data_IF_157088282919
#
_entry.id   IF_157088282919
#
_cell.length_a   1.000
_cell.length_b   1.000
_cell.length_c   1.000
_cell.angle_alpha   90.00
_cell.angle_beta   90.00
_cell.angle_gamma   90.00
#
_symmetry.space_group_name_H-M   'P 1'
#
loop_
_entity.id
_entity.type
_entity.pdbx_description
1 polymer ?
#
# COMPACT_ATOMS: atom_id res chain seq x y z
N UNK A 1 10.10 13.46 -33.90
CA UNK A 1 9.41 12.40 -33.63
C UNK A 1 8.82 13.86 -32.25
N UNK A 2 7.50 14.40 -32.24
CA UNK A 2 7.01 14.79 -31.72
C UNK A 2 6.99 14.33 -30.53
N UNK A 3 6.94 14.84 -29.48
CA UNK A 3 6.65 13.81 -28.03
C UNK A 3 4.95 14.31 -28.22
N UNK A 4 4.21 13.25 -27.61
CA UNK A 4 3.04 13.78 -27.40
C UNK A 4 2.44 14.19 -26.42
N UNK A 5 1.77 15.32 -26.00
CA UNK A 5 2.20 15.91 -24.80
C UNK A 5 1.30 15.00 -23.77
N UNK A 6 1.82 14.68 -22.47
CA UNK A 6 0.81 14.26 -21.56
C UNK A 6 -0.58 14.25 -21.67
N UNK A 7 -1.54 13.70 -21.72
CA UNK A 7 -3.23 13.61 -21.39
C UNK A 7 -3.20 13.38 -19.86
N UNK A 8 -3.15 12.66 -19.19
CA UNK A 8 -3.35 12.46 -17.61
C UNK A 8 -2.23 13.20 -16.90
N UNK A 9 -2.59 13.96 -15.78
CA UNK A 9 -2.27 14.08 -14.85
C UNK A 9 -2.39 13.27 -13.94
N UNK A 10 -1.29 12.43 -13.34
CA UNK A 10 -1.11 11.61 -12.16
C UNK A 10 -0.60 12.25 -10.91
N UNK A 11 -1.50 12.28 -9.97
CA UNK A 11 0.02 12.81 -8.88
C UNK A 11 -0.20 12.15 -7.30
N UNK A 12 0.13 11.85 -6.29
CA UNK A 12 0.00 11.68 -4.77
C UNK A 12 1.60 11.91 -4.06
N UNK A 13 0.70 11.95 -2.47
CA UNK A 13 1.83 11.93 -1.24
C UNK A 13 2.68 10.36 -1.35
N UNK A 14 1.95 9.65 -1.79
CA UNK A 14 2.74 8.12 -2.20
C UNK A 14 3.30 7.58 -2.79
N UNK A 15 4.66 7.55 -2.46
CA UNK A 15 5.99 7.40 -2.84
C UNK A 15 7.13 7.22 -2.42
N UNK A 16 7.83 6.38 -2.84
CA UNK A 16 9.08 5.59 -1.55
C UNK A 16 10.24 7.34 -1.45
N UNK A 17 10.12 7.46 -0.15
CA UNK A 17 10.82 8.22 0.16
C UNK A 17 12.37 8.16 1.04
N UNK A 18 13.12 8.73 0.85
CA UNK A 18 14.55 8.69 1.30
C UNK A 18 14.54 7.80 3.04
N UNK A 19 14.05 8.37 3.87
CA UNK A 19 13.69 7.26 4.88
C UNK A 19 12.61 6.00 5.04
N UNK A 20 11.98 6.23 4.39
CA UNK A 20 10.92 5.06 3.53
C UNK A 20 10.78 4.53 2.24
N UNK A 21 12.13 3.81 1.74
CA UNK A 21 12.27 3.23 0.58
C UNK A 21 11.48 2.75 0.48
N UNK A 22 10.07 1.78 0.68
CA UNK A 22 9.08 0.73 0.97
C UNK A 22 7.73 1.02 0.70
N UNK A 23 7.92 2.52 1.38
CA UNK A 23 6.53 2.74 0.92
C UNK A 23 5.77 3.44 -0.23
N UNK A 24 4.90 3.24 -0.73
CA UNK A 24 4.47 3.75 -1.95
C UNK A 24 4.81 3.22 -3.40
N UNK A 25 5.87 1.81 -3.10
CA UNK A 25 6.41 1.22 -4.56
C UNK A 25 4.99 0.55 -5.23
N UNK A 26 4.33 0.54 -4.72
CA UNK A 26 3.17 -0.07 -5.83
C UNK A 26 2.66 1.26 -6.84
N UNK A 27 3.01 2.77 -6.66
CA UNK A 27 2.73 3.67 -7.24
C UNK A 27 3.78 4.10 -8.44
N UNK A 28 4.55 3.84 -7.56
CA UNK A 28 5.82 4.00 -8.94
C UNK A 28 5.81 2.82 -9.94
N UNK A 29 5.58 1.44 -9.07
CA UNK A 29 5.32 0.34 -10.25
C UNK A 29 3.84 0.49 -11.20
N UNK A 30 2.87 0.99 -10.49
CA UNK A 30 1.47 1.18 -11.40
C UNK A 30 2.15 2.49 -12.66
N UNK A 31 3.22 3.39 -12.00
CA UNK A 31 3.20 4.21 -13.49
C UNK A 31 4.50 3.64 -14.29
N UNK A 32 5.31 2.85 -13.65
CA UNK A 32 6.65 1.89 -14.50
C UNK A 32 5.67 1.30 -15.73
N UNK A 33 4.82 0.74 -15.47
CA UNK A 33 3.56 -0.48 -16.14
C UNK A 33 2.53 0.44 -17.56
N UNK A 34 2.31 1.75 -16.83
CA UNK A 34 1.39 2.39 -17.79
C UNK A 34 2.46 3.52 -18.96
N UNK A 35 4.40 3.46 -18.17
CA UNK A 35 4.76 3.68 -19.17
C UNK A 35 4.93 3.16 -20.60
N UNK A 36 5.42 1.89 -19.97
CA UNK A 36 5.29 0.57 -20.80
C UNK A 36 4.30 0.08 -21.80
N UNK A 37 2.68 0.71 -21.39
CA UNK A 37 1.82 0.59 -22.42
C UNK A 37 1.87 1.83 -23.42
N UNK A 38 2.72 2.76 -23.47
CA UNK A 38 2.64 4.07 -23.87
C UNK A 38 1.48 4.86 -23.88
N UNK A 39 1.26 5.05 -22.85
CA UNK A 39 0.08 6.34 -22.11
C UNK A 39 0.68 7.10 -21.59
N UNK A 40 0.71 8.43 -22.71
CA UNK A 40 0.98 9.85 -22.16
C UNK A 40 0.57 10.38 -20.88
N UNK A 41 1.43 10.35 -19.97
CA UNK A 41 1.19 10.74 -18.54
C UNK A 41 2.33 11.34 -17.83
N UNK A 42 2.04 12.76 -17.12
CA UNK A 42 2.48 13.14 -16.35
C UNK A 42 2.61 12.92 -15.02
N UNK A 43 3.55 12.90 -13.82
CA UNK A 43 3.33 12.28 -12.64
C UNK A 43 3.69 13.83 -11.94
N UNK A 44 3.23 14.49 -10.60
CA UNK A 44 3.40 15.19 -9.94
C UNK A 44 3.93 14.40 -8.25
N UNK A 45 4.70 13.67 -8.12
CA UNK A 45 4.86 13.59 -6.97
C UNK A 45 4.80 14.42 -5.64
N UNK A 46 3.59 14.82 -5.06
CA UNK A 46 3.63 15.92 -3.81
C UNK A 46 4.19 15.37 -2.00
N UNK A 47 4.36 16.38 -1.87
CA UNK A 47 5.39 16.05 -0.02
C UNK A 47 5.30 16.93 0.91
N UNK A 48 5.02 16.79 2.20
CA UNK A 48 5.28 18.10 2.99
C UNK A 48 6.63 17.97 3.40
N UNK A 49 6.82 18.95 3.94
CA UNK A 49 8.10 18.99 4.88
C UNK A 49 7.78 19.98 5.84
N UNK A 50 8.91 20.37 6.65
CA UNK A 50 9.09 21.12 7.42
C UNK A 50 9.45 22.34 7.33
N UNK A 51 8.58 24.24 7.59
CA UNK A 51 9.36 25.36 7.31
C UNK A 51 10.65 25.06 8.20
N UNK A 52 11.85 26.34 7.62
CA UNK A 52 12.45 26.35 8.51
C UNK A 52 12.79 26.53 10.08
N UNK A 53 12.09 27.61 10.92
CA UNK A 53 11.47 27.32 12.14
C UNK A 53 11.68 25.99 12.55
N UNK A 54 10.33 25.18 12.33
CA UNK A 54 10.21 23.66 12.98
C UNK A 54 11.85 22.95 12.94
N UNK A 55 12.66 22.94 11.57
CA UNK A 55 13.77 21.71 11.35
C UNK A 55 14.66 22.58 12.52
N UNK A 56 14.96 23.97 12.46
CA UNK A 56 15.60 24.24 13.71
C UNK A 56 15.22 23.80 14.93
N UNK A 57 13.99 23.95 15.60
CA UNK A 57 13.18 23.26 16.80
C UNK A 57 13.47 22.17 17.03
N UNK A 58 13.31 21.06 15.57
CA UNK A 58 13.18 19.53 15.74
C UNK A 58 14.97 19.45 16.03
N UNK A 59 16.08 19.79 15.62
CA UNK A 59 17.30 19.56 15.49
C UNK A 59 17.93 19.64 16.54
N UNK A 60 17.43 20.89 17.38
CA UNK A 60 17.53 21.29 18.89
C UNK A 60 16.69 20.27 19.92
N UNK A 61 15.73 19.35 19.59
CA UNK A 61 15.41 18.55 20.57
C UNK A 61 15.54 16.81 20.18
N UNK A 62 16.66 16.87 18.99
CA UNK A 62 17.10 15.60 18.89
C UNK A 62 16.46 14.86 17.52
N UNK A 63 15.23 15.88 17.42
CA UNK A 63 14.40 14.77 15.88
C UNK A 63 14.87 15.40 14.94
N UNK A 64 14.99 14.29 14.24
CA UNK A 64 15.01 14.53 12.59
C UNK A 64 13.77 15.26 12.21
N UNK A 65 14.39 16.57 10.95
CA UNK A 65 13.10 17.35 10.72
C UNK A 65 13.12 16.93 9.27
N UNK A 66 11.58 17.14 8.59
CA UNK A 66 11.35 16.70 7.28
C UNK A 66 12.13 17.31 6.32
N UNK A 67 12.69 16.84 5.29
CA UNK A 67 13.21 17.69 4.52
C UNK A 67 12.96 17.79 2.87
N UNK A 68 12.60 18.89 2.45
CA UNK A 68 12.02 18.57 1.23
C UNK A 68 13.15 17.80 -0.12
N UNK A 69 12.30 16.65 -0.71
CA UNK A 69 12.72 15.65 -1.79
C UNK A 69 12.69 16.48 -3.02
N UNK A 70 13.86 16.13 -3.64
CA UNK A 70 14.16 16.88 -4.81
C UNK A 70 13.13 16.28 -6.32
N UNK A 71 13.72 15.35 -6.35
CA UNK A 71 13.14 13.98 -7.23
C UNK A 71 12.56 12.66 -7.44
N UNK A 72 11.72 12.43 -7.41
CA UNK A 72 11.49 10.51 -7.84
C UNK A 72 11.72 10.31 -9.27
N UNK A 73 12.05 8.86 -9.24
CA UNK A 73 12.51 8.53 -10.50
C UNK A 73 11.55 7.22 -10.93
N UNK A 74 11.01 7.27 -12.27
CA UNK A 74 10.06 6.15 -12.10
C UNK A 74 10.68 5.88 -13.85
N UNK A 75 11.14 4.79 -13.95
CA UNK A 75 12.01 4.02 -15.31
C UNK A 75 13.06 4.80 -15.16
N UNK A 76 13.25 5.79 -16.36
CA UNK A 76 14.32 6.45 -16.77
C UNK A 76 14.39 7.69 -16.43
N UNK A 77 13.23 8.41 -16.01
CA UNK A 77 12.23 9.90 -15.98
C UNK A 77 12.60 10.26 -14.68
N UNK A 78 13.01 11.50 -14.13
CA UNK A 78 12.76 12.57 -12.79
C UNK A 78 11.34 13.16 -12.58
N UNK A 79 10.61 13.29 -12.03
CA UNK A 79 10.02 13.90 -11.31
C UNK A 79 10.12 14.71 -10.24
N UNK A 80 10.08 16.22 -10.74
CA UNK A 80 10.34 16.75 -9.52
C UNK A 80 9.42 16.93 -8.35
N UNK A 81 9.84 16.84 -7.53
CA UNK A 81 8.45 16.54 -5.92
C UNK A 81 7.88 17.77 -5.77
N UNK A 82 6.78 18.04 -5.38
CA UNK A 82 5.99 19.48 -5.37
C UNK A 82 6.03 19.32 -3.77
N UNK A 83 6.97 20.34 -3.42
CA UNK A 83 7.08 20.20 -1.61
C UNK A 83 6.08 21.46 -1.31
N UNK A 84 5.14 20.72 -0.40
CA UNK A 84 4.23 21.78 0.17
C UNK A 84 4.81 22.08 1.93
N UNK A 85 5.33 23.23 1.61
CA UNK A 85 5.62 23.49 3.46
C UNK A 85 4.25 23.81 4.34
N UNK A 86 4.27 23.59 5.84
CA UNK A 86 3.40 23.47 6.91
C UNK A 86 4.28 23.99 7.73
N UNK A 87 3.42 25.36 8.58
CA UNK A 87 3.36 25.96 9.88
C UNK A 87 3.58 24.11 11.17
N UNK A 88 4.04 25.00 11.94
CA UNK A 88 4.00 23.62 13.08
C UNK A 88 2.65 23.49 13.51
N UNK A 89 1.85 24.41 13.90
CA UNK A 89 -0.03 23.99 14.28
C UNK A 89 -0.23 23.13 13.42
N UNK A 90 -0.19 23.74 12.04
CA UNK A 90 -0.48 22.42 10.91
C UNK A 90 -0.19 20.66 11.33
N UNK A 91 1.11 21.28 11.22
CA UNK A 91 1.73 19.57 11.12
C UNK A 91 1.38 19.03 12.24
N UNK A 92 0.96 19.79 14.10
CA UNK A 92 0.45 19.05 15.06
C UNK A 92 -0.66 18.73 14.58
N UNK A 93 -1.91 19.61 14.46
CA UNK A 93 -2.65 19.40 13.70
C UNK A 93 -3.45 17.78 12.38
N UNK A 94 -2.16 18.16 11.69
CA UNK A 94 -2.34 16.48 10.88
C UNK A 94 -2.09 15.55 11.59
N UNK A 95 -1.01 15.37 12.29
CA UNK A 95 -1.15 14.55 13.41
C UNK A 95 -2.32 13.87 14.29
N UNK A 96 -2.81 14.67 14.75
CA UNK A 96 -4.19 14.87 15.66
C UNK A 96 -5.44 14.60 15.25
N UNK A 97 -5.37 14.82 13.22
CA UNK A 97 -6.36 14.84 12.42
C UNK A 97 -7.40 15.99 12.10
N UNK A 98 -6.70 16.79 12.93
CA UNK A 98 -7.55 18.39 13.06
C UNK A 98 -8.13 18.57 11.68
N UNK A 99 -9.03 18.61 11.49
CA UNK A 99 -10.00 18.66 9.97
C UNK A 99 -9.88 20.20 9.23
N UNK A 100 -9.48 21.15 9.69
CA UNK A 100 -8.93 22.20 9.51
C UNK A 100 -7.20 22.44 8.83
N UNK A 101 -6.37 21.12 9.54
CA UNK A 101 -5.05 21.49 9.14
C UNK A 101 -5.61 20.52 7.97
N UNK A 102 -5.52 19.25 7.63
CA UNK A 102 -5.85 18.60 6.80
C UNK A 102 -6.62 19.46 5.69
N UNK A 103 -7.11 19.88 5.46
CA UNK A 103 -7.90 20.88 5.04
C UNK A 103 -6.67 22.13 3.95
N UNK A 104 -6.30 22.73 4.86
CA UNK A 104 -5.49 23.66 4.61
C UNK A 104 -4.37 22.82 3.84
N UNK A 105 -3.20 21.37 4.00
CA UNK A 105 -3.04 20.47 3.37
C UNK A 105 -3.43 20.37 1.97
N UNK A 106 -4.81 19.56 1.96
CA UNK A 106 -5.12 19.56 0.41
C UNK A 106 -5.52 20.60 -0.92
N UNK A 107 -5.69 21.64 0.26
CA UNK A 107 -5.78 23.45 -0.51
C UNK A 107 -3.97 23.27 -0.91
N UNK A 108 -3.17 23.56 -0.10
CA UNK A 108 -1.37 23.66 -0.48
C UNK A 108 -1.10 22.58 -1.72
N UNK A 109 -1.83 21.38 -1.29
CA UNK A 109 -1.40 20.30 -2.62
C UNK A 109 -2.05 21.11 -4.02
N UNK A 110 -3.14 21.29 -4.27
CA UNK A 110 -3.97 21.78 -5.25
C UNK A 110 -3.23 22.63 -6.18
N UNK A 111 -2.60 23.98 -4.97
CA UNK A 111 -2.10 25.17 -5.55
C UNK A 111 -0.57 24.67 -5.80
N UNK A 112 -0.45 23.92 -4.64
CA UNK A 112 1.60 23.74 -5.68
C UNK A 112 1.13 22.72 -6.95
N UNK A 113 0.32 22.03 -6.95
CA UNK A 113 0.30 21.29 -8.53
C UNK A 113 0.14 22.83 -9.50
N UNK A 114 -1.09 23.28 -9.53
CA UNK A 114 -1.68 24.24 -10.22
C UNK A 114 -0.25 25.52 -10.28
N UNK A 115 0.62 25.91 -9.79
CA UNK A 115 2.03 26.45 -9.86
C UNK A 115 2.91 25.94 -10.85
N UNK A 116 3.22 25.05 -10.58
CA UNK A 116 4.03 23.94 -11.15
C UNK A 116 4.12 23.35 -12.80
N UNK A 117 2.46 23.24 -12.49
CA UNK A 117 2.16 22.16 -13.66
C UNK A 117 1.00 23.21 -14.73
N UNK A 118 0.86 22.95 -16.03
CA UNK A 118 -0.12 23.93 -16.80
C UNK A 118 -1.22 22.91 -16.78
N UNK A 119 -2.14 23.44 -16.14
CA UNK A 119 -3.23 22.32 -15.94
C UNK A 119 -4.27 22.28 -17.05
N UNK A 120 -4.48 23.33 -18.48
CA UNK A 120 -4.94 23.14 -19.19
C UNK A 120 -4.47 22.25 -20.42
N UNK A 121 -3.52 22.12 -20.16
CA UNK A 121 -2.88 20.75 -21.37
C UNK A 121 -3.28 19.51 -20.88
N UNK A 122 -3.74 19.28 -19.95
CA UNK A 122 -4.31 17.80 -19.70
C UNK A 122 -5.63 17.46 -19.86
N UNK A 123 -6.24 16.33 -20.43
CA UNK A 123 -7.46 15.54 -20.54
C UNK A 123 -8.37 15.05 -19.50
N UNK A 124 -7.21 14.69 -18.42
CA UNK A 124 -7.47 13.76 -17.27
C UNK A 124 -6.56 14.34 -15.92
N UNK A 125 -7.24 14.56 -14.80
CA UNK A 125 -6.57 14.36 -13.48
C UNK A 125 -6.94 13.07 -12.85
N UNK A 126 -5.56 12.39 -12.57
CA UNK A 126 -6.14 11.08 -11.32
C UNK A 126 -5.43 11.10 -10.08
N UNK A 127 -6.14 10.99 -9.31
CA UNK A 127 -5.54 11.25 -7.96
C UNK A 127 -5.67 10.03 -6.78
N UNK A 128 -4.44 9.84 -6.46
CA UNK A 128 -4.08 8.53 -5.67
C UNK A 128 -4.15 8.62 -4.18
N UNK A 129 -5.19 8.32 -3.81
CA UNK A 129 -5.96 8.89 -2.07
C UNK A 129 -7.18 9.66 -2.55
N UNK A 130 -8.42 9.40 -2.06
CA UNK A 130 -9.67 10.45 -2.00
C UNK A 130 -9.33 11.34 -1.29
N UNK A 131 -8.38 11.47 0.09
CA UNK A 131 -8.71 12.45 0.34
C UNK A 131 -6.75 12.26 1.28
N UNK A 132 -6.23 13.58 1.36
CA UNK A 132 -5.94 14.71 0.73
C UNK A 132 -6.08 14.92 -1.21
N UNK A 133 -5.22 14.09 -1.89
CA UNK A 133 -5.30 14.32 -3.04
C UNK A 133 -6.67 14.56 -3.64
N UNK A 134 -7.77 13.25 -3.91
CA UNK A 134 -9.02 13.69 -4.69
C UNK A 134 -9.65 15.16 -4.27
N UNK A 135 -9.24 15.64 -2.99
CA UNK A 135 -10.56 16.60 -2.84
C UNK A 135 -9.10 18.05 -3.81
N UNK A 136 -7.81 18.27 -3.86
CA UNK A 136 -7.15 19.02 -5.10
C UNK A 136 -6.91 18.47 -6.15
N UNK A 137 -7.54 17.20 -6.74
CA UNK A 137 -8.24 16.59 -7.91
C UNK A 137 -9.44 17.88 -8.46
N UNK A 138 -10.66 17.41 -7.52
CA UNK A 138 -11.90 18.40 -7.57
C UNK A 138 -11.73 19.29 -7.56
N UNK A 139 -10.92 20.55 -7.12
CA UNK A 139 -10.82 21.19 -6.89
C UNK A 139 -9.95 22.16 -7.98
N UNK A 140 -9.28 21.46 -8.78
CA UNK A 140 -8.31 21.47 -10.27
C UNK A 140 -9.79 21.29 -11.18
N UNK A 141 -10.20 20.54 -11.09
CA UNK A 141 -11.26 19.28 -11.98
C UNK A 141 -12.45 20.82 -12.01
N UNK A 142 -12.96 21.58 -10.91
CA UNK A 142 -13.82 22.61 -10.88
C UNK A 142 -13.32 23.68 -11.58
N UNK A 143 -12.22 24.17 -11.62
CA UNK A 143 -11.68 25.47 -12.31
C UNK A 143 -10.97 25.25 -13.66
N UNK A 144 -10.52 24.04 -13.78
CA UNK A 144 -10.16 24.20 -15.26
C UNK A 144 -11.41 23.28 -16.48
N UNK A 145 -12.41 22.94 -15.26
CA UNK A 145 -13.39 21.92 -16.48
C UNK A 145 -12.63 20.40 -17.05
N UNK A 146 -11.79 19.72 -15.89
CA UNK A 146 -10.98 18.91 -16.75
C UNK A 146 -11.68 17.87 -15.72
N UNK A 147 -12.03 16.67 -16.32
CA UNK A 147 -12.89 15.41 -15.70
C UNK A 147 -10.95 14.93 -14.20
N UNK A 148 -11.90 14.35 -13.55
CA UNK A 148 -10.89 13.76 -12.80
C UNK A 148 -11.18 12.23 -12.29
N UNK A 149 -10.60 11.52 -11.80
CA UNK A 149 -10.56 9.79 -11.07
C UNK A 149 -10.31 9.98 -9.91
N UNK A 150 -10.41 9.08 -9.27
CA UNK A 150 -9.41 8.82 -7.95
C UNK A 150 -9.50 7.23 -7.81
N UNK A 151 -8.11 7.21 -7.25
CA UNK A 151 -7.98 5.84 -6.28
C UNK A 151 -8.31 5.79 -5.16
N UNK A 152 -9.02 4.75 -4.49
CA UNK A 152 -9.12 4.45 -2.91
C UNK A 152 -8.00 2.99 -3.21
N UNK A 153 -7.46 3.71 -1.73
CA UNK A 153 -6.35 2.55 -1.20
C UNK A 153 -6.40 2.00 -0.07
N UNK A 154 -7.42 2.68 0.60
CA UNK A 154 -7.85 1.91 1.88
C UNK A 154 -8.14 3.32 3.82
N UNK A 155 -6.87 3.52 3.89
CA UNK A 155 -6.84 4.31 4.69
C UNK A 155 -7.44 5.65 5.01
N UNK A 156 -7.95 6.52 3.72
CA UNK A 156 -8.85 7.42 3.52
C UNK A 156 -10.42 6.89 3.71
N UNK A 157 -10.75 5.76 4.12
CA UNK A 157 -11.80 5.28 3.74
C UNK A 157 -12.24 4.69 5.18
N UNK A 158 -11.26 3.96 5.81
CA UNK A 158 -11.33 3.24 7.10
C UNK A 158 -10.87 3.76 8.58
N UNK A 159 -10.09 5.04 7.96
CA UNK A 159 -8.87 5.85 9.18
C UNK A 159 -9.27 7.02 9.39
N UNK A 160 -10.23 8.16 8.22
CA UNK A 160 -10.43 9.41 8.48
C UNK A 160 -11.77 9.58 9.37
N UNK A 161 -11.57 10.60 10.55
CA UNK A 161 -12.53 10.96 11.41
C UNK A 161 -13.78 11.42 10.57
N UNK A 162 -15.15 11.09 11.10
CA UNK A 162 -16.22 11.44 10.90
C UNK A 162 -16.40 12.45 10.13
N UNK A 163 -15.50 13.69 10.59
CA UNK A 163 -15.72 15.03 10.04
C UNK A 163 -15.93 15.25 8.84
N UNK A 164 -14.63 14.45 7.90
CA UNK A 164 -14.43 14.13 6.77
C UNK A 164 -15.11 12.89 5.58
N UNK A 165 -16.21 12.58 6.12
CA UNK A 165 -17.15 11.15 5.91
C UNK A 165 -18.15 12.10 4.72
N UNK A 166 -18.48 13.40 4.65
CA UNK A 166 -19.30 13.62 3.85
C UNK A 166 -18.68 14.31 2.49
N UNK A 167 -17.68 14.91 3.26
CA UNK A 167 -16.68 15.46 1.89
C UNK A 167 -16.07 14.45 1.06
N UNK A 168 -15.53 12.96 1.99
CA UNK A 168 -15.10 11.97 1.08
C UNK A 168 -16.09 11.34 -0.11
N UNK A 169 -17.23 11.60 0.56
CA UNK A 169 -18.31 11.25 -0.52
C UNK A 169 -18.20 11.83 -1.23
N UNK A 170 -18.61 13.21 -1.03
CA UNK A 170 -18.31 14.73 -2.12
C UNK A 170 -17.21 13.99 -3.66
N UNK A 171 -16.52 13.97 -3.05
CA UNK A 171 -15.12 13.74 -3.98
C UNK A 171 -15.42 12.64 -4.69
N UNK A 172 -15.91 11.55 -3.91
CA UNK A 172 -16.10 9.92 -4.79
C UNK A 172 -17.25 10.27 -6.20
N UNK A 173 -17.95 11.07 -5.13
CA UNK A 173 -19.76 11.21 -6.20
C UNK A 173 -18.82 12.47 -7.76
N UNK A 174 -18.35 12.98 -7.10
CA UNK A 174 -18.12 13.95 -8.09
C UNK A 174 -16.93 13.80 -9.18
N UNK A 175 -16.35 12.66 -9.08
CA UNK A 175 -15.17 11.93 -9.92
C UNK A 175 -15.71 11.08 -10.59
N UNK A 176 -15.23 11.33 -12.24
CA UNK A 176 -15.86 11.18 -13.46
C UNK A 176 -16.13 9.14 -13.23
N UNK A 177 -15.03 8.52 -12.64
CA UNK A 177 -14.65 7.25 -12.14
C UNK A 177 -14.19 7.29 -10.39
N UNK A 178 -14.38 6.66 -9.66
CA UNK A 178 -13.72 6.38 -8.50
C UNK A 178 -13.61 4.58 -9.03
N UNK A 179 -12.02 4.31 -8.73
CA UNK A 179 -11.58 2.88 -8.84
C UNK A 179 -10.82 2.52 -7.07
N UNK A 180 -11.77 1.54 -6.89
CA UNK A 180 -10.99 1.14 -6.23
C UNK A 180 -10.00 -0.13 -6.08
N UNK A 181 -9.63 -0.71 -4.65
CA UNK A 181 -8.45 -1.26 -5.21
C UNK A 181 -8.68 -2.62 -4.77
N UNK A 182 -10.31 -2.87 -3.90
CA UNK A 182 -11.11 -4.40 -3.56
C UNK A 182 -12.46 -4.02 -3.42
N UNK A 183 -13.27 -5.08 -3.68
CA UNK A 183 -14.72 -5.20 -3.63
C UNK A 183 -14.63 -4.69 -1.88
N UNK A 184 -14.48 -5.09 -1.38
CA UNK A 184 -14.43 -4.68 0.11
C UNK A 184 -14.34 -3.75 0.19
N UNK A 185 -12.89 -2.56 -0.12
CA UNK A 185 -13.14 -1.55 0.09
C UNK A 185 -14.45 -0.37 -0.14
N UNK A 186 -14.53 -0.91 -1.91
CA UNK A 186 -15.88 -0.07 -2.18
C UNK A 186 -17.15 -0.48 -1.83
N UNK A 187 -17.53 -2.03 -1.05
CA UNK A 187 -18.59 -2.00 -0.02
C UNK A 187 -18.47 -1.10 1.44
N UNK A 188 -16.89 -0.80 1.95
CA UNK A 188 -17.18 -0.15 2.99
C UNK A 188 -17.41 0.86 3.07
N UNK A 189 -17.12 2.09 1.46
CA UNK A 189 -17.63 3.24 1.70
C UNK A 189 -18.89 3.50 1.09
N UNK A 190 -19.91 2.39 0.59
CA UNK A 190 -20.86 2.63 0.58
C UNK A 190 -21.49 2.83 2.16
N UNK A 191 -20.93 1.80 3.07
CA UNK A 191 -21.80 1.09 4.44
C UNK A 191 -21.19 2.55 5.45
N UNK A 192 -20.02 3.53 5.33
CA UNK A 192 -19.24 3.89 6.27
C UNK A 192 -19.98 5.45 5.45
N UNK A 193 -19.47 5.77 4.46
CA UNK A 193 -19.55 6.81 3.96
C UNK A 193 -21.20 6.98 3.11
N UNK A 194 -21.50 6.15 3.18
CA UNK A 194 -22.82 6.65 2.16
C UNK A 194 -22.67 6.90 0.51
N UNK A 195 -21.78 6.10 0.23
CA UNK A 195 -21.46 6.08 -1.24
C UNK A 195 -22.33 5.16 -2.04
N UNK A 196 -22.70 5.78 -3.53
CA UNK A 196 -24.05 5.07 -3.93
C UNK A 196 -23.55 4.38 -4.88
N UNK A 197 -22.12 4.19 -5.21
CA UNK A 197 -21.46 3.78 -6.34
C UNK A 197 -21.70 3.65 -7.83
N UNK A 198 -22.51 4.66 -8.00
CA UNK A 198 -22.76 4.90 -9.17
C UNK A 198 -21.79 5.19 -10.33
N UNK A 199 -20.57 5.56 -10.50
CA UNK A 199 -19.56 5.71 -10.96
C UNK A 199 -17.93 4.68 -10.76
N UNK A 200 -18.29 3.75 -9.39
CA UNK A 200 -17.40 3.02 -9.26
C UNK A 200 -17.00 1.72 -9.49
N UNK A 201 -15.81 1.70 -9.75
CA UNK A 201 -14.89 0.70 -10.28
C UNK A 201 -14.35 -0.40 -9.63
N UNK A 202 -13.80 -1.49 -9.66
CA UNK A 202 -13.00 -1.86 -8.86
C UNK A 202 -11.85 -2.69 -9.58
N UNK A 203 -10.51 -2.33 -9.36
CA UNK A 203 -9.33 -2.17 -10.43
C UNK A 203 -7.83 -3.13 -9.24
N UNK A 204 -7.95 -4.10 -8.55
CA UNK A 204 -6.93 -4.57 -7.13
C UNK A 204 -5.43 -3.82 -8.59
N UNK A 205 -4.72 -4.13 -6.94
CA UNK A 205 -2.86 -3.69 -7.43
C UNK A 205 -2.44 -5.10 -8.05
N UNK A 206 -1.59 -4.25 -8.84
CA UNK A 206 -0.66 -5.66 -9.38
C UNK A 206 0.22 -6.00 -8.97
N UNK A 207 1.09 -6.92 -8.99
CA UNK A 207 2.44 -7.49 -8.84
C UNK A 207 3.23 -7.32 -9.91
N UNK A 208 5.02 -7.24 -9.85
CA UNK A 208 5.32 -7.45 -10.79
C UNK A 208 6.57 -8.92 -10.74
N UNK A 209 5.72 -9.59 -12.21
CA UNK A 209 6.22 -11.18 -12.04
C UNK A 209 7.50 -11.60 -12.17
N UNK A 210 7.78 -10.49 -12.90
CA UNK A 210 9.11 -10.47 -13.03
C UNK A 210 10.01 -10.62 -12.16
N UNK A 211 10.19 -9.57 -11.20
CA UNK A 211 10.84 -9.09 -10.27
C UNK A 211 10.53 -10.11 -9.00
N UNK A 212 9.10 -10.40 -8.42
CA UNK A 212 8.12 -11.63 -7.48
C UNK A 212 8.13 -12.89 -8.49
N UNK A 213 8.80 -13.92 -8.57
CA UNK A 213 8.99 -15.16 -8.95
C UNK A 213 9.94 -16.32 -7.70
N UNK A 214 9.44 -17.39 -8.62
CA UNK A 214 10.32 -18.88 -7.35
C UNK A 214 11.74 -18.50 -7.30
N UNK A 215 12.23 -18.21 -6.95
CA UNK A 215 13.91 -18.75 -6.51
C UNK A 215 13.77 -19.85 -5.84
N UNK A 216 15.37 -20.74 -5.31
CA UNK A 216 16.00 -21.50 -4.79
C UNK A 216 15.77 -20.70 -2.99
N UNK A 217 14.73 -22.03 -2.42
CA UNK A 217 14.63 -21.12 -1.37
C UNK A 217 15.54 -21.31 -0.14
N UNK A 218 16.22 -22.01 -0.41
CA UNK A 218 17.97 -22.69 0.62
C UNK A 218 18.57 -21.84 0.29
N UNK A 219 18.94 -21.00 -0.65
CA UNK A 219 19.92 -19.88 -1.04
C UNK A 219 19.23 -18.85 -0.58
N UNK A 220 18.02 -18.41 -0.73
CA UNK A 220 17.43 -17.57 -0.07
C UNK A 220 17.41 -17.29 1.47
N UNK A 221 17.09 -18.48 1.96
CA UNK A 221 17.41 -18.63 3.82
C UNK A 221 18.99 -18.52 3.93
N UNK A 222 19.39 -19.10 3.27
CA UNK A 222 21.34 -19.04 3.53
C UNK A 222 21.55 -17.83 3.64
N UNK A 223 21.13 -16.85 2.16
CA UNK A 223 21.32 -15.32 2.40
C UNK A 223 20.92 -14.44 3.55
N UNK A 224 19.85 -15.06 3.99
CA UNK A 224 18.79 -14.40 5.13
C UNK A 224 19.38 -14.46 6.53
N UNK A 225 20.20 -15.32 6.57
CA UNK A 225 20.73 -16.34 7.85
C UNK A 225 19.44 -16.96 8.49
N UNK A 226 18.76 -17.35 7.97
CA UNK A 226 17.53 -18.32 8.05
C UNK A 226 17.89 -19.74 8.33
N UNK A 227 17.03 -20.78 9.35
CA UNK A 227 17.47 -22.25 9.52
C UNK A 227 16.77 -22.68 8.15
N UNK A 228 17.50 -23.58 8.01
CA UNK A 228 16.80 -24.67 6.04
C UNK A 228 16.03 -25.64 7.12
N UNK A 229 16.13 -26.52 8.20
CA UNK A 229 15.73 -27.19 8.92
C UNK A 229 14.63 -26.82 9.33
N UNK A 230 13.87 -25.11 9.84
CA UNK A 230 12.48 -25.11 9.83
C UNK A 230 11.56 -24.56 8.84
N UNK A 231 10.08 -24.47 9.19
CA UNK A 231 9.01 -24.46 8.85
C UNK A 231 8.80 -22.80 9.12
N UNK A 232 9.12 -21.70 7.58
CA UNK A 232 9.43 -20.19 8.08
C UNK A 232 7.93 -19.60 7.97
N UNK A 233 7.20 -19.27 8.83
CA UNK A 233 6.33 -18.42 9.19
C UNK A 233 6.70 -16.86 9.18
N UNK A 234 6.33 -16.18 8.19
CA UNK A 234 6.69 -15.40 7.57
C UNK A 234 5.65 -13.73 7.80
N UNK A 235 5.83 -12.78 8.57
CA UNK A 235 4.89 -11.32 8.72
C UNK A 235 5.82 -10.45 8.13
N UNK A 236 5.12 -9.56 6.97
CA UNK A 236 5.85 -8.78 6.08
C UNK A 236 4.35 -7.76 6.46
N UNK A 237 5.30 -6.37 7.05
CA UNK A 237 4.64 -5.42 6.83
C UNK A 237 4.97 -4.43 8.12
N UNK A 238 4.54 -3.19 7.81
CA UNK A 238 4.44 -2.22 9.48
C UNK A 238 4.35 -2.88 10.62
N UNK A 239 4.91 -2.54 11.71
CA UNK A 239 4.62 -3.42 13.12
C UNK A 239 4.12 -2.32 13.84
N UNK A 240 2.21 -2.36 13.61
CA UNK A 240 1.26 -1.20 13.71
C UNK A 240 0.13 -2.46 14.17
N UNK A 241 -0.50 -1.96 15.36
CA UNK A 241 -1.81 -2.84 15.77
C UNK A 241 -2.89 -3.22 14.44
N UNK A 242 -3.22 -2.21 13.07
CA UNK A 242 -3.81 -2.39 12.41
C UNK A 242 -3.63 -3.37 11.39
N UNK A 243 -2.32 -3.63 11.25
CA UNK A 243 -1.47 -4.85 10.72
C UNK A 243 -1.36 -6.02 11.29
N UNK A 244 -2.21 -5.84 12.43
CA UNK A 244 -2.26 -7.41 13.28
C UNK A 244 -1.04 -7.80 14.06
N UNK A 245 0.22 -7.17 14.21
CA UNK A 245 1.72 -6.89 14.58
C UNK A 245 1.22 -7.91 16.19
N UNK A 246 0.86 -6.94 16.35
CA UNK A 246 0.81 -7.46 17.64
C UNK A 246 -0.08 -8.94 18.04
N UNK A 247 -0.62 -9.55 17.21
CA UNK A 247 -1.33 -10.76 17.47
C UNK A 247 0.14 -11.87 17.15
N UNK A 248 0.88 -11.60 16.52
CA UNK A 248 1.90 -12.28 16.40
C UNK A 248 2.66 -13.22 17.74
N UNK A 249 2.97 -12.86 18.77
CA UNK A 249 3.15 -13.78 20.12
C UNK A 249 2.10 -14.31 20.42
N UNK A 250 0.76 -14.28 20.38
CA UNK A 250 -0.21 -15.18 20.53
C UNK A 250 0.13 -16.32 19.59
N UNK A 251 -0.06 -15.87 18.03
CA UNK A 251 -0.61 -16.94 17.42
C UNK A 251 1.45 -17.79 16.84
N UNK A 252 2.17 -17.02 17.69
CA UNK A 252 3.66 -18.00 17.71
C UNK A 252 3.37 -18.65 19.40
N UNK A 253 2.76 -18.48 20.17
CA UNK A 253 2.32 -19.10 21.64
C UNK A 253 1.12 -20.67 21.07
N UNK A 254 0.62 -20.04 20.10
CA UNK A 254 -0.51 -21.13 19.60
C UNK A 254 -0.14 -22.16 19.18
N UNK A 255 0.57 -21.80 17.67
CA UNK A 255 1.30 -22.96 17.06
C UNK A 255 2.57 -23.61 17.58
N UNK A 256 3.14 -23.27 18.80
CA UNK A 256 4.33 -23.71 19.20
C UNK A 256 3.32 -25.11 20.24
N UNK A 257 2.34 -25.06 20.18
CA UNK A 257 1.76 -26.17 20.87
C UNK A 257 1.41 -27.05 20.28
N UNK A 258 1.65 -27.01 18.59
CA UNK A 258 0.64 -27.82 17.65
C UNK A 258 2.03 -28.85 16.96
N UNK A 259 3.20 -27.90 17.44
CA UNK A 259 4.26 -28.18 16.27
C UNK A 259 5.52 -26.99 16.67
N UNK A 260 6.78 -27.99 16.79
CA UNK A 260 8.02 -27.60 17.18
C UNK A 260 9.12 -26.78 16.41
N UNK A 261 8.55 -27.11 14.60
CA UNK A 261 9.62 -27.36 13.46
C UNK A 261 9.57 -25.80 13.11
N UNK A 262 8.80 -24.96 13.42
CA UNK A 262 8.31 -23.51 12.79
C UNK A 262 9.38 -21.97 13.45
N UNK A 263 9.59 -21.37 12.75
CA UNK A 263 10.55 -20.33 12.87
C UNK A 263 9.52 -19.19 12.63
N UNK A 264 9.86 -17.71 13.14
CA UNK A 264 9.17 -16.55 12.43
C UNK A 264 9.91 -15.77 12.07
N UNK A 265 9.77 -15.19 10.95
CA UNK A 265 10.64 -14.53 10.35
C UNK A 265 10.02 -13.16 10.01
N UNK A 266 10.38 -11.88 10.89
CA UNK A 266 9.49 -10.62 10.58
C UNK A 266 10.22 -9.65 10.41
N UNK A 267 10.02 -9.22 8.85
CA UNK A 267 10.00 -8.20 8.39
C UNK A 267 9.34 -6.84 8.09
N UNK A 268 10.07 -6.24 8.68
CA UNK A 268 9.56 -4.45 8.82
C UNK A 268 10.05 -3.43 10.11
N UNK A 269 9.18 -2.68 10.37
CA UNK A 269 9.52 -1.68 11.41
C UNK A 269 8.37 -1.13 12.08
N UNK A 270 8.05 -0.82 13.04
CA UNK A 270 7.08 0.10 13.61
C UNK A 270 7.12 0.39 15.15
N UNK A 271 6.40 1.11 15.51
CA UNK A 271 5.94 1.19 17.26
C UNK A 271 6.27 0.01 17.81
N UNK A 272 5.52 -0.94 17.31
CA UNK A 272 5.65 -2.51 17.91
C UNK A 272 6.72 -3.33 18.05
N UNK A 273 7.71 -2.77 17.23
CA UNK A 273 9.20 -3.48 17.34
C UNK A 273 9.45 -3.90 18.47
N UNK A 274 9.87 -2.85 19.82
CA UNK A 274 10.07 -3.13 20.86
C UNK A 274 9.56 -3.93 21.85
N UNK A 275 8.60 -3.72 21.88
CA UNK A 275 7.32 -4.93 22.70
C UNK A 275 7.35 -6.37 21.95
N UNK A 276 7.52 -6.65 20.41
CA UNK A 276 7.42 -7.97 19.65
C UNK A 276 8.72 -8.53 19.76
N UNK A 277 9.87 -8.20 20.40
CA UNK A 277 11.44 -8.91 20.52
C UNK A 277 10.79 -9.09 22.24
N UNK A 278 10.40 -8.40 23.03
CA UNK A 278 9.83 -8.75 24.52
C UNK A 278 9.54 -10.13 24.31
N UNK A 279 8.39 -10.05 23.91
CA UNK A 279 7.09 -11.31 24.02
C UNK A 279 7.03 -12.41 22.75
N UNK A 280 7.72 -11.88 21.54
CA UNK A 280 8.37 -13.23 20.87
C UNK A 280 9.51 -14.45 21.40
N UNK A 281 9.21 -15.60 21.22
CA UNK A 281 10.35 -16.13 21.84
C UNK A 281 11.75 -15.84 21.28
N UNK A 282 12.52 -15.34 22.00
CA UNK A 282 14.00 -15.22 20.77
C UNK A 282 14.98 -16.28 20.02
N UNK A 283 14.34 -17.45 20.34
CA UNK A 283 14.77 -18.90 19.73
C UNK A 283 14.48 -19.14 18.24
N UNK A 284 13.42 -18.49 18.59
CA UNK A 284 12.67 -19.02 17.23
C UNK A 284 11.41 -18.32 16.37
N UNK A 285 12.47 -16.83 16.58
CA UNK A 285 12.02 -15.61 15.57
C UNK A 285 12.98 -15.27 15.22
N UNK A 286 13.05 -14.02 14.23
CA UNK A 286 14.56 -13.17 13.35
C UNK A 286 13.69 -12.37 13.08
N UNK A 287 13.84 -10.69 13.55
CA UNK A 287 13.52 -9.79 13.48
C UNK A 287 14.65 -8.83 12.48
N UNK A 288 13.91 -9.19 10.86
CA UNK A 288 15.08 -8.45 9.84
C UNK A 288 15.06 -7.35 9.72
N UNK A 289 13.89 -6.44 10.76
CA UNK A 289 13.55 -4.72 10.11
C UNK A 289 13.47 -4.82 8.78
N UNK A 290 13.35 -3.35 8.48
CA UNK A 290 13.43 -3.15 7.05
C UNK A 290 14.09 -3.50 6.23
N UNK A 291 13.78 -4.19 5.08
CA UNK A 291 14.28 -4.67 4.02
C UNK A 291 14.38 -3.57 2.88
N UNK A 292 15.48 -3.33 1.94
CA UNK A 292 15.18 -2.91 1.42
C UNK A 292 14.42 -3.68 -0.28
N UNK A 293 13.70 -2.69 -1.07
CA UNK A 293 12.62 -3.22 -2.09
C UNK A 293 13.39 -4.59 -2.73
N UNK A 294 14.58 -4.57 -3.31
CA UNK A 294 15.54 -5.31 -4.35
C UNK A 294 15.35 -6.70 -3.24
N UNK A 295 15.60 -6.85 -2.08
CA UNK A 295 15.51 -8.05 -1.12
C UNK A 295 14.41 -8.61 -0.95
N UNK A 296 13.07 -7.98 -0.73
CA UNK A 296 12.07 -8.41 -0.59
C UNK A 296 11.42 -9.48 -1.56
N UNK A 297 11.79 -9.94 -2.75
CA UNK A 297 11.59 -11.32 -3.48
C UNK A 297 12.66 -12.12 -2.88
N UNK A 298 13.45 -12.06 -2.43
CA UNK A 298 14.48 -13.20 -1.43
C UNK A 298 13.72 -13.54 -0.38
N UNK A 299 12.84 -12.43 0.81
CA UNK A 299 12.33 -12.60 1.66
C UNK A 299 11.33 -13.52 1.47
N UNK A 300 10.28 -13.13 0.22
CA UNK A 300 9.38 -13.69 0.23
C UNK A 300 9.81 -14.97 -0.12
N UNK A 301 10.63 -15.57 -0.70
CA UNK A 301 11.16 -16.79 -1.10
C UNK A 301 11.62 -17.88 -0.08
N UNK A 302 11.62 -16.96 0.79
CA UNK A 302 12.43 -17.79 2.32
C UNK A 302 11.38 -18.28 2.93
N UNK A 303 9.97 -17.75 2.78
CA UNK A 303 8.59 -18.24 3.61
C UNK A 303 8.03 -19.37 3.11
N UNK A 304 7.65 -20.11 4.02
CA UNK A 304 6.35 -21.05 3.49
C UNK A 304 5.40 -20.58 3.60
N UNK A 305 5.02 -19.87 4.23
CA UNK A 305 3.58 -19.53 4.85
C UNK A 305 3.87 -18.22 5.52
N UNK A 306 3.06 -16.81 4.32
CA UNK A 306 3.20 -15.82 5.13
C UNK A 306 2.01 -15.36 5.56
N UNK A 307 1.66 -15.02 6.83
CA UNK A 307 0.72 -14.71 8.30
C UNK A 307 0.60 -13.23 7.90
N UNK A 308 -0.82 -12.75 7.92
CA UNK A 308 -1.39 -11.62 7.38
C UNK A 308 -2.63 -11.00 8.61
N UNK A 309 -2.13 -11.06 9.68
CA UNK A 309 -3.60 -11.20 11.01
C UNK A 309 -3.98 -9.73 10.54
N UNK A 310 -4.03 -8.96 9.84
CA UNK A 310 -4.54 -7.50 9.59
C UNK A 310 -5.82 -7.11 10.04
N UNK A 311 -6.38 -6.01 10.99
CA UNK A 311 -7.26 -5.66 11.05
C UNK A 311 -8.31 -5.00 10.27
N UNK A 312 -7.44 -4.16 9.27
CA UNK A 312 -7.60 -3.77 7.97
C UNK A 312 -6.69 -3.18 6.68
N UNK A 313 -7.45 -3.64 5.47
CA UNK A 313 -6.17 -3.92 4.24
C UNK A 313 -7.52 -3.01 2.98
N UNK A 314 -6.73 -2.58 2.32
CA UNK A 314 -7.14 -2.17 0.93
C UNK A 314 -7.03 -3.11 0.28
N UNK A 315 -5.62 -3.61 -0.20
CA UNK A 315 -5.43 -4.70 -1.21
C UNK A 315 -3.80 -4.38 -1.02
N UNK A 316 -3.55 -5.83 0.19
CA UNK A 316 -1.98 -5.64 0.30
C UNK A 316 -1.52 -6.72 -0.78
N UNK A 317 -0.66 -5.90 -1.30
CA UNK A 317 0.46 -5.99 -2.38
C UNK A 317 1.42 -7.30 -2.05
N UNK A 318 1.53 -7.52 -0.76
CA UNK A 318 2.52 -8.37 0.13
C UNK A 318 1.91 -10.01 0.05
N UNK A 319 1.10 -9.77 -0.36
CA UNK A 319 -0.16 -11.29 -0.49
C UNK A 319 0.58 -11.62 -1.87
N UNK A 320 0.24 -10.43 -2.69
CA UNK A 320 0.73 -10.92 -4.00
C UNK A 320 1.91 -11.26 -4.37
N UNK A 321 2.77 -10.37 -3.79
CA UNK A 321 4.32 -10.65 -3.79
C UNK A 321 4.68 -12.20 -3.24
N UNK A 322 4.19 -12.25 -2.08
CA UNK A 322 4.19 -13.69 -1.74
C UNK A 322 3.95 -14.72 -2.18
N UNK A 323 2.40 -14.77 -2.74
CA UNK A 323 1.68 -15.54 -3.91
C UNK A 323 3.04 -15.70 -5.05
N UNK A 324 3.10 -15.39 -5.30
CA UNK A 324 4.02 -14.89 -6.72
C UNK A 324 5.25 -15.33 -6.45
N UNK A 325 6.49 -15.27 -5.72
CA UNK A 325 6.82 -16.26 -4.86
C UNK A 325 6.85 -17.90 -4.60
N UNK A 326 5.62 -18.02 -4.54
CA UNK A 326 5.21 -19.51 -4.10
C UNK A 326 4.49 -20.02 -2.66
N UNK A 327 5.13 -18.81 -1.58
CA UNK A 327 4.51 -19.12 -0.46
C UNK A 327 3.20 -18.94 -0.41
N UNK A 328 2.81 -19.67 0.70
CA UNK A 328 1.37 -20.15 0.72
C UNK A 328 0.73 -18.88 1.72
N UNK A 329 -0.39 -18.47 1.64
CA UNK A 329 -0.59 -17.15 2.30
C UNK A 329 -1.49 -17.62 3.48
N UNK A 330 -2.05 -16.80 4.50
CA UNK A 330 -2.82 -17.10 5.42
C UNK A 330 -2.76 -16.02 6.01
N UNK A 331 -4.70 -15.31 6.36
CA UNK A 331 -4.88 -14.14 6.69
C UNK A 331 -6.44 -13.97 7.02
N UNK A 332 -6.56 -12.77 7.77
CA UNK A 332 -7.66 -12.37 8.01
C UNK A 332 -8.63 -12.03 7.11
N UNK A 333 -10.26 -12.04 7.36
CA UNK A 333 -11.07 -11.47 6.35
C UNK A 333 -11.00 -9.88 6.73
N UNK A 334 -10.25 -9.48 6.94
CA UNK A 334 -9.75 -8.04 6.69
C UNK A 334 -10.22 -7.00 5.92
N UNK A 335 -10.78 -6.43 5.19
CA UNK A 335 -11.05 -5.92 3.87
C UNK A 335 -10.63 -6.31 2.97
N UNK A 336 -9.38 -5.82 2.00
CA UNK A 336 -9.42 -6.77 0.31
C UNK A 336 -8.28 -8.09 1.12
N UNK A 337 -8.07 -8.39 2.15
CA UNK A 337 -7.27 -9.21 2.21
C UNK A 337 -7.80 -10.82 1.92
N UNK A 338 -8.61 -10.98 1.59
CA UNK A 338 -9.74 -12.35 1.28
C UNK A 338 -9.94 -12.16 -0.45
N UNK A 339 -9.54 -11.10 -0.67
CA UNK A 339 -9.66 -10.96 -2.16
C UNK A 339 -8.16 -11.28 -2.74
N UNK A 340 -7.56 -11.08 -2.28
CA UNK A 340 -6.19 -10.75 -2.70
C UNK A 340 -5.40 -12.39 -2.25
N UNK A 341 -5.60 -12.70 -1.24
CA UNK A 341 -5.47 -14.44 -1.27
C UNK A 341 -6.15 -15.94 -2.23
N UNK A 342 -7.52 -14.77 -2.70
CA UNK A 342 -8.11 -15.62 -3.72
C UNK A 342 -8.85 -16.82 -3.19
N UNK A 343 -10.14 -17.23 -4.25
CA UNK A 343 -10.93 -18.18 -3.55
C UNK A 343 -9.93 -19.80 -3.71
N UNK A 344 -8.79 -19.87 -3.85
CA UNK A 344 -8.11 -21.47 -4.09
C UNK A 344 -7.36 -21.65 -2.58
N UNK A 345 -6.92 -20.22 -2.07
CA UNK A 345 -6.37 -20.27 -1.11
C UNK A 345 -7.28 -20.09 0.19
N UNK A 346 -6.85 -20.78 1.69
CA UNK A 346 -7.57 -20.34 3.00
C UNK A 346 -7.55 -19.03 2.52
N UNK A 347 -9.00 -18.82 2.75
CA UNK A 347 -9.68 -17.13 2.53
C UNK A 347 -9.83 -16.97 4.26
N UNK A 348 -9.95 -15.75 4.04
CA UNK A 348 -9.99 -14.80 5.61
C UNK A 348 -10.62 -15.98 6.72
N UNK A 349 -9.99 -15.87 7.77
CA UNK A 349 -10.41 -16.91 9.36
C UNK A 349 -11.45 -15.94 9.57
N UNK A 350 -12.64 -16.35 10.16
CA UNK A 350 -13.63 -15.33 11.34
C UNK A 350 -13.33 -16.38 12.34
N UNK A 351 -13.74 -15.67 13.51
CA UNK A 351 -13.62 -17.02 14.62
C UNK A 351 -13.55 -15.81 16.04
N UNK A 352 -13.76 -16.34 17.01
CA UNK A 352 -14.01 -15.48 18.30
C UNK A 352 -12.30 -15.81 18.61
N UNK A 353 -11.67 -16.14 18.53
CA UNK A 353 -10.14 -16.59 18.61
C UNK A 353 -9.48 -16.67 17.60
N UNK A 354 -9.03 -15.42 17.12
CA UNK A 354 -8.07 -15.38 15.79
C UNK A 354 -6.99 -15.91 15.52
N UNK A 355 -5.98 -15.33 16.96
CA UNK A 355 -5.20 -15.87 17.05
C UNK A 355 -5.37 -17.75 17.02
N UNK A 356 -5.88 -18.11 17.75
CA UNK A 356 -5.59 -19.65 17.42
C UNK A 356 -6.26 -20.20 16.20
N UNK A 357 -7.55 -19.95 15.35
CA UNK A 357 -7.84 -19.66 14.28
C UNK A 357 -6.64 -20.05 12.48
N UNK A 358 -5.77 -18.78 12.96
CA UNK A 358 -4.98 -18.57 12.43
C UNK A 358 -3.87 -19.38 12.96
N UNK A 359 -3.15 -20.11 13.79
CA UNK A 359 -2.46 -20.84 14.15
C UNK A 359 -2.58 -22.49 13.71
N UNK A 360 -3.85 -22.84 13.90
CA UNK A 360 -3.87 -24.19 13.34
C UNK A 360 -4.63 -24.06 11.79
N UNK A 361 -4.86 -23.23 10.87
CA UNK A 361 -4.57 -22.99 9.56
C UNK A 361 -3.11 -23.31 9.24
N UNK A 362 -2.70 -22.60 10.10
CA UNK A 362 -0.75 -22.60 9.28
C UNK A 362 -0.59 -23.80 9.67
N UNK A 363 -0.68 -24.42 10.99
CA UNK A 363 -0.31 -25.82 10.85
C UNK A 363 -1.15 -26.80 9.87
N UNK A 364 -2.14 -26.53 9.47
CA UNK A 364 -2.86 -27.40 8.42
C UNK A 364 -2.34 -27.45 6.99
N UNK A 365 -1.89 -26.23 7.07
CA UNK A 365 -1.26 -25.71 5.38
C UNK A 365 0.23 -26.24 5.63
N UNK A 366 0.77 -26.10 6.64
CA UNK A 366 2.57 -27.05 6.53
C UNK A 366 2.50 -28.06 6.85
N UNK A 367 1.39 -29.05 7.48
CA UNK A 367 1.23 -30.41 7.32
C UNK A 367 1.11 -30.87 5.62
N UNK A 368 -0.15 -30.06 5.43
CA UNK A 368 -0.46 -30.15 3.45
C UNK A 368 1.15 -29.92 2.67
N UNK A 369 2.01 -29.46 3.16
CA UNK A 369 3.02 -29.17 2.08
C UNK A 369 2.44 -27.90 0.87
N UNK A 370 1.36 -28.12 1.22
CA UNK A 370 0.74 -26.69 0.48
C UNK A 370 1.73 -25.60 -0.39
N UNK A 371 2.56 -26.00 -1.35
CA UNK A 371 3.49 -24.92 -2.10
C UNK A 371 2.36 -24.48 -3.19
N UNK A 372 2.23 -23.36 -3.61
CA UNK A 372 1.87 -22.68 -4.70
C UNK A 372 2.26 -22.64 -6.31
N UNK A 373 3.20 -24.01 -5.96
CA UNK A 373 4.47 -24.11 -6.96
C UNK A 373 3.51 -24.55 -8.56
N UNK A 374 2.00 -24.66 -8.44
CA UNK A 374 1.69 -25.26 -9.73
C UNK A 374 1.37 -23.75 -10.47
N UNK A 375 2.00 -24.09 -11.91
CA UNK A 375 1.63 -22.73 -12.76
C UNK A 375 0.43 -22.05 -13.32
N UNK A 376 -0.96 -22.77 -13.03
CA UNK A 376 -1.89 -22.88 -12.84
C UNK A 376 -2.53 -22.00 -11.97
N UNK A 377 -2.08 -21.80 -10.89
CA UNK A 377 -2.54 -20.99 -9.13
C UNK A 377 -1.65 -19.43 -9.62
N UNK A 378 -0.38 -19.20 -10.33
CA UNK A 378 0.16 -18.28 -10.81
C UNK A 378 -0.55 -17.41 -11.68
N UNK A 379 -1.27 -17.80 -12.57
CA UNK A 379 -1.63 -17.18 -13.83
C UNK A 379 -2.88 -16.06 -13.23
N UNK A 380 -3.47 -16.78 -11.88
CA UNK A 380 -4.62 -15.72 -11.48
C UNK A 380 -3.66 -14.96 -10.34
N UNK A 381 -2.62 -14.49 -10.15
CA UNK A 381 -2.25 -13.23 -9.59
C UNK A 381 -2.33 -12.20 -10.68
N UNK A 382 -2.76 -11.01 -10.38
CA UNK A 382 -3.09 -9.65 -11.10
C UNK A 382 -1.33 -9.01 -11.55
N UNK A 383 -1.61 -8.90 -12.70
CA UNK A 383 0.23 -8.43 -12.83
C UNK A 383 -0.54 -6.73 -12.77
N UNK A 384 1.25 -5.96 -13.02
CA UNK A 384 0.92 -4.70 -13.33
C UNK A 384 0.32 -4.22 -14.68
N UNK A 385 0.62 -5.13 -15.55
CA UNK A 385 0.22 -5.23 -17.25
C UNK A 385 -1.74 -5.31 -16.89
N UNK A 386 -2.14 -6.39 -16.04
CA UNK A 386 -3.43 -6.08 -16.28
C UNK A 386 -4.20 -5.53 -15.51
N UNK A 387 -3.75 -4.78 -14.16
CA UNK A 387 -4.11 -3.69 -13.52
C UNK A 387 -4.19 -2.52 -14.60
N UNK A 388 -3.30 -2.53 -15.44
CA UNK A 388 -2.77 -1.09 -16.17
C UNK A 388 -3.83 -0.90 -17.00
N UNK A 389 -4.12 -2.12 -18.04
CA UNK A 389 -4.93 -2.12 -19.03
C UNK A 389 -6.81 -1.69 -18.72
N UNK A 390 -6.95 -2.15 -18.04
CA UNK A 390 -7.95 -2.13 -16.91
C UNK A 390 -7.97 -0.62 -16.82
N UNK A 391 -7.34 0.08 -16.29
CA UNK A 391 -7.21 1.25 -15.82
C UNK A 391 -7.07 2.40 -16.59
N UNK A 392 -6.24 1.99 -18.41
CA UNK A 392 -6.68 2.94 -19.22
C UNK A 392 -8.17 2.64 -20.00
N UNK A 393 -8.60 1.49 -20.08
CA UNK A 393 -10.09 1.32 -20.37
C UNK A 393 -10.48 2.61 -19.57
N UNK A 394 -10.48 2.65 -18.33
CA UNK A 394 -11.45 4.32 -17.43
C UNK A 394 -11.06 5.30 -18.12
N UNK A 395 -9.49 5.12 -18.41
CA UNK A 395 -8.87 6.77 -18.89
C UNK A 395 -9.23 7.33 -20.18
N UNK A 396 -9.52 6.37 -21.08
CA UNK A 396 -9.96 6.90 -22.10
C UNK A 396 -11.77 7.09 -22.02
N UNK A 397 -12.45 6.36 -21.66
CA UNK A 397 -13.80 6.33 -21.40
C UNK A 397 -13.91 7.67 -20.55
N UNK A 398 -13.14 8.53 -19.73
CA UNK A 398 -13.49 9.21 -19.53
C UNK A 398 -12.83 10.93 -20.22
N UNK A 399 -11.85 10.79 -21.17
CA UNK A 399 -11.33 11.36 -22.12
C UNK A 399 -12.23 11.68 -23.58
N UNK A 400 -13.15 10.67 -24.10
CA UNK A 400 -14.16 10.92 -24.83
C UNK A 400 -15.37 11.80 -24.17
#
# INVERSE_FOLDING_TARGET
MSREKPSVLIFSEMFPKPKSSSSGVFIVERLKALGNLGLPFDFAPVSTFDSLPIRILKKLKGYSPSVPIESVQVNQKHYPVLNVSLGLRDRIGLIKQEPSSWMKYAQGMASAIEKNKNIEEYRLIHAHRVFPEGYAAMRLSQKYSIPYIVTAHGGEIHSLSYDFHTLVREILRNASRAIFVSNALMKDACEKLGYDKSNGIVIPNGVDTNVFKPMDKEEARRKLSLPLDKKIVGFVGNLIEVKGADRLPAIARELLKLRSDVFFFIVGDGPLLKTLREKMPGDISHFAGRLEYGLMPMAMNSIDVLVVPSRNEGFPATILEARACGAWVIGTEAGGVAEAIDSDGIGGIVGEDIEKSLSEAINSSLEKGLHLASSTRRSKIPSWEDTIEEEAKVYWGCME
#
